data_IF_386539548658
#
_entry.id   IF_386539548658
#
_cell.length_a   1.000
_cell.length_b   1.000
_cell.length_c   1.000
_cell.angle_alpha   90.00
_cell.angle_beta   90.00
_cell.angle_gamma   90.00
#
_symmetry.space_group_name_H-M   'P 1'
#
loop_
_entity.id
_entity.type
_entity.pdbx_description
1 polymer ?
#
# COMPACT_ATOMS: atom_id res chain seq x y z
N UNK A 1 2.62 -33.85 -50.87
CA UNK A 1 3.04 -34.87 -49.77
C UNK A 1 3.26 -34.88 -48.64
N UNK A 2 2.39 -34.66 -47.73
CA UNK A 2 2.38 -34.83 -45.81
C UNK A 2 3.66 -35.95 -45.42
N UNK A 3 4.72 -35.56 -45.39
CA UNK A 3 5.92 -36.76 -44.44
C UNK A 3 5.47 -36.41 -43.16
N UNK A 4 4.05 -37.15 -43.01
CA UNK A 4 3.95 -37.21 -41.29
C UNK A 4 5.08 -37.81 -40.73
N UNK A 5 5.91 -37.22 -40.03
CA UNK A 5 6.57 -37.55 -38.88
C UNK A 5 6.76 -38.81 -37.77
N UNK A 6 6.63 -40.06 -38.54
CA UNK A 6 5.46 -41.14 -37.26
C UNK A 6 7.06 -41.29 -37.07
N UNK A 7 7.71 -40.54 -36.21
CA UNK A 7 8.66 -40.94 -34.97
C UNK A 7 8.30 -42.16 -34.25
N UNK A 8 8.89 -43.24 -34.67
CA UNK A 8 8.32 -44.56 -33.77
C UNK A 8 9.05 -44.56 -32.44
N UNK A 9 9.34 -43.37 -31.61
CA UNK A 9 9.65 -43.41 -30.31
C UNK A 9 9.32 -44.68 -29.81
N UNK A 10 9.98 -44.92 -29.40
CA UNK A 10 9.97 -46.46 -28.03
C UNK A 10 8.88 -46.13 -26.89
N UNK A 11 7.86 -47.14 -26.80
CA UNK A 11 6.34 -46.78 -25.64
C UNK A 11 7.56 -46.54 -24.17
N UNK A 12 8.59 -46.55 -23.61
CA UNK A 12 9.66 -46.27 -23.10
C UNK A 12 9.79 -44.47 -22.94
N UNK A 13 10.36 -44.16 -23.89
CA UNK A 13 10.39 -42.42 -24.94
C UNK A 13 8.64 -41.74 -24.33
N UNK A 14 8.00 -42.63 -24.98
CA UNK A 14 6.44 -41.66 -24.95
C UNK A 14 6.06 -41.26 -23.45
N UNK A 15 6.51 -42.56 -23.23
CA UNK A 15 5.70 -42.64 -21.51
C UNK A 15 6.56 -41.42 -20.68
N UNK A 16 8.36 -41.01 -21.15
CA UNK A 16 8.99 -40.56 -19.96
C UNK A 16 8.49 -38.98 -20.41
N UNK A 17 7.81 -38.79 -21.59
CA UNK A 17 7.88 -37.48 -21.95
C UNK A 17 6.18 -36.98 -21.53
N UNK A 18 5.50 -37.67 -21.69
CA UNK A 18 3.93 -37.71 -20.95
C UNK A 18 4.44 -37.24 -19.57
N UNK A 19 5.42 -38.07 -19.39
CA UNK A 19 5.61 -37.88 -16.78
C UNK A 19 5.83 -36.58 -16.98
N UNK A 20 7.18 -36.13 -18.23
CA UNK A 20 7.56 -34.78 -17.52
C UNK A 20 6.98 -33.77 -18.19
N UNK A 21 5.85 -34.09 -19.06
CA UNK A 21 4.84 -32.80 -19.74
C UNK A 21 4.31 -32.60 -17.96
N UNK A 22 3.85 -33.84 -17.93
CA UNK A 22 2.59 -33.78 -16.52
C UNK A 22 3.29 -32.64 -15.46
N UNK A 23 4.84 -33.22 -14.99
CA UNK A 23 5.28 -32.60 -13.97
C UNK A 23 5.36 -30.79 -14.44
N UNK A 24 5.88 -30.38 -15.61
CA UNK A 24 5.69 -29.53 -16.48
C UNK A 24 4.79 -28.31 -15.91
N UNK A 25 3.55 -29.16 -16.33
CA UNK A 25 2.24 -28.83 -15.96
C UNK A 25 2.05 -28.50 -14.27
N UNK A 26 1.99 -29.72 -13.47
CA UNK A 26 2.56 -29.18 -12.23
C UNK A 26 2.84 -28.33 -11.66
N UNK A 27 4.01 -27.91 -12.04
CA UNK A 27 5.28 -26.84 -11.45
C UNK A 27 4.28 -25.77 -12.27
N UNK A 28 3.90 -25.51 -13.40
CA UNK A 28 3.65 -24.25 -14.15
C UNK A 28 2.22 -23.68 -13.24
N UNK A 29 1.45 -24.60 -12.51
CA UNK A 29 0.09 -24.18 -11.97
C UNK A 29 0.73 -23.79 -10.78
N UNK A 30 1.29 -24.41 -10.10
CA UNK A 30 2.01 -24.22 -8.74
C UNK A 30 2.22 -22.85 -8.77
N UNK A 31 3.40 -22.53 -9.63
CA UNK A 31 3.84 -21.23 -9.86
C UNK A 31 2.84 -19.98 -9.99
N UNK A 32 2.08 -20.25 -10.61
CA UNK A 32 0.82 -19.21 -10.93
C UNK A 32 0.02 -18.93 -9.72
N UNK A 33 -0.44 -20.57 -8.74
CA UNK A 33 -1.02 -20.21 -7.75
C UNK A 33 -0.41 -19.39 -6.78
N UNK A 34 1.16 -19.79 -6.86
CA UNK A 34 1.88 -18.93 -5.68
C UNK A 34 2.17 -17.51 -6.30
N UNK A 35 1.84 -17.19 -7.42
CA UNK A 35 1.91 -15.68 -7.84
C UNK A 35 0.63 -14.57 -7.81
N UNK A 36 -0.24 -15.36 -7.71
CA UNK A 36 -1.20 -15.23 -7.43
C UNK A 36 -1.61 -15.14 -5.77
N UNK A 37 -1.28 -15.71 -4.98
CA UNK A 37 -1.83 -15.93 -3.43
C UNK A 37 -0.36 -14.49 -3.16
N UNK A 38 0.42 -14.56 -3.74
CA UNK A 38 1.49 -13.58 -3.36
C UNK A 38 1.08 -11.72 -3.52
N UNK A 39 0.31 -12.08 -4.81
CA UNK A 39 -0.62 -10.96 -5.30
C UNK A 39 -1.62 -10.12 -4.02
N UNK A 40 -2.39 -11.62 -3.84
CA UNK A 40 -3.55 -10.78 -3.09
C UNK A 40 -3.15 -10.20 -1.80
N UNK A 41 -1.98 -11.26 -0.92
CA UNK A 41 -1.45 -11.42 0.36
C UNK A 41 -0.62 -9.92 -0.30
N UNK A 42 -0.13 -9.02 -1.15
CA UNK A 42 0.14 -7.60 -0.84
C UNK A 42 -0.43 -6.74 -0.84
N UNK A 43 -1.78 -7.15 -1.56
CA UNK A 43 -3.13 -6.08 -1.47
C UNK A 43 -3.74 -6.00 -0.12
N UNK A 44 -3.84 -6.77 0.46
CA UNK A 44 -4.78 -6.69 1.84
C UNK A 44 -3.49 -6.32 2.78
N UNK A 45 -2.50 -6.84 2.58
CA UNK A 45 -1.11 -6.08 3.64
C UNK A 45 -1.26 -4.53 3.69
N UNK A 46 -1.30 -4.24 2.24
CA UNK A 46 -1.04 -2.67 1.76
C UNK A 46 -2.30 -2.07 2.30
N UNK A 47 -3.93 -2.21 1.66
CA UNK A 47 -4.72 -1.87 2.51
C UNK A 47 -4.77 -1.75 4.62
N UNK A 48 -4.70 -3.13 4.92
CA UNK A 48 -4.11 -2.80 6.44
C UNK A 48 -3.39 -1.80 6.56
N UNK A 49 -2.07 -1.63 6.13
CA UNK A 49 -1.58 -0.45 6.57
C UNK A 49 -2.05 0.82 6.49
N UNK A 50 -2.49 1.10 5.56
CA UNK A 50 -3.33 2.20 5.51
C UNK A 50 -4.69 2.31 6.43
N UNK A 51 -5.16 1.16 6.60
CA UNK A 51 -5.93 1.53 7.83
C UNK A 51 -5.78 1.67 9.04
N UNK A 52 -4.72 0.90 9.38
CA UNK A 52 -4.24 1.25 10.73
C UNK A 52 -3.58 2.13 10.59
N UNK A 53 -3.00 3.23 9.83
CA UNK A 53 -2.11 4.51 9.72
C UNK A 53 -2.93 5.34 9.97
N UNK A 54 -4.38 5.36 9.14
CA UNK A 54 -5.77 6.36 9.45
C UNK A 54 -6.20 6.04 10.92
N UNK A 55 -6.07 5.35 11.36
CA UNK A 55 -6.70 5.03 12.82
C UNK A 55 -6.02 5.57 13.79
N UNK A 56 -4.37 5.30 13.54
CA UNK A 56 -3.32 5.67 14.60
C UNK A 56 -3.60 7.07 14.70
N UNK A 57 -3.67 7.75 13.45
CA UNK A 57 -3.45 9.62 13.69
C UNK A 57 -4.69 9.83 13.78
N UNK A 58 -5.81 9.38 13.96
CA UNK A 58 -7.08 10.03 14.50
C UNK A 58 -7.45 9.85 15.86
N UNK A 59 -6.49 8.22 16.57
CA UNK A 59 -6.42 8.07 17.82
C UNK A 59 -5.37 8.94 18.40
N UNK A 60 -4.56 9.56 17.95
CA UNK A 60 -3.85 10.36 18.48
C UNK A 60 -4.38 11.96 18.41
N UNK A 61 -4.77 12.35 17.39
CA UNK A 61 -5.60 13.56 17.75
C UNK A 61 -6.97 13.50 18.17
N UNK A 62 -7.51 12.64 18.50
CA UNK A 62 -8.95 12.56 18.83
C UNK A 62 -8.32 12.65 20.59
N UNK A 63 -7.42 11.99 20.83
CA UNK A 63 -7.02 11.86 22.30
C UNK A 63 -6.84 13.69 22.80
N UNK A 64 -6.60 14.33 22.39
CA UNK A 64 -6.82 15.73 22.30
C UNK A 64 -7.98 16.47 22.77
N UNK A 65 -9.25 15.99 22.12
CA UNK A 65 -10.11 16.64 22.27
C UNK A 65 -11.20 16.83 20.99
N UNK A 66 -12.18 17.24 21.12
CA UNK A 66 -13.16 17.00 20.21
C UNK A 66 -12.60 18.59 19.16
N UNK A 67 -12.99 18.39 17.47
CA UNK A 67 -12.75 19.12 16.50
C UNK A 67 -12.97 20.14 16.27
N UNK A 68 -12.49 21.66 16.79
CA UNK A 68 -13.41 23.29 16.38
C UNK A 68 -12.49 23.87 15.79
N UNK A 69 -13.26 24.42 14.83
CA UNK A 69 -12.59 25.23 13.70
C UNK A 69 -12.57 26.87 14.49
N UNK A 70 -11.72 27.74 14.09
CA UNK A 70 -11.91 29.41 14.69
C UNK A 70 -11.39 30.08 13.61
N UNK A 71 -12.22 30.48 12.61
CA UNK A 71 -11.41 31.10 11.61
C UNK A 71 -10.94 30.44 10.76
N UNK A 72 -9.33 30.51 10.50
CA UNK A 72 -8.63 29.46 9.75
C UNK A 72 -7.57 28.76 10.34
N UNK A 73 -8.11 28.53 11.93
CA UNK A 73 -7.42 27.61 13.10
C UNK A 73 -8.35 26.64 13.38
N UNK A 74 -7.68 25.35 13.18
CA UNK A 74 -7.96 24.16 13.37
C UNK A 74 -7.50 23.68 14.90
N UNK A 75 -8.08 23.47 15.78
CA UNK A 75 -8.23 23.09 17.03
C UNK A 75 -8.82 21.62 17.49
N UNK A 76 -8.00 20.90 18.53
CA UNK A 76 -8.09 19.84 19.24
C UNK A 76 -8.70 19.70 20.36
N UNK A 77 -9.53 19.56 21.13
CA UNK A 77 -9.91 20.25 22.79
C UNK A 77 -9.25 21.77 22.48
N UNK A 78 -7.91 21.92 23.48
CA UNK A 78 -7.45 23.52 23.66
C UNK A 78 -5.85 23.34 22.09
N UNK A 79 -6.17 22.23 21.42
CA UNK A 79 -4.59 22.30 21.49
C UNK A 79 -4.91 22.98 19.67
N UNK A 80 -4.04 23.69 19.09
CA UNK A 80 -4.07 24.35 17.69
C UNK A 80 -3.19 23.14 16.96
N UNK A 81 -3.92 22.64 15.43
CA UNK A 81 -3.32 22.10 15.07
C UNK A 81 -2.69 22.68 13.47
N UNK A 82 -2.67 23.27 13.58
CA UNK A 82 -2.10 24.49 12.53
C UNK A 82 -0.90 24.62 12.57
N UNK A 83 0.14 24.00 11.47
CA UNK A 83 1.28 23.71 12.39
C UNK A 83 2.25 22.43 13.35
N UNK A 84 0.99 22.05 13.48
CA UNK A 84 1.49 21.23 14.75
C UNK A 84 1.53 19.78 14.11
N UNK A 85 3.35 19.14 14.44
CA UNK A 85 3.88 17.93 13.42
C UNK A 85 3.32 16.88 14.73
N UNK A 86 3.46 16.90 15.74
CA UNK A 86 3.89 15.53 16.44
C UNK A 86 2.94 14.34 16.18
N UNK A 87 1.65 14.70 15.92
CA UNK A 87 0.81 13.66 15.53
C UNK A 87 1.19 12.94 14.14
N UNK A 88 1.60 13.77 13.00
CA UNK A 88 2.14 12.90 11.84
C UNK A 88 3.01 12.35 12.04
N UNK A 89 4.31 13.20 12.86
CA UNK A 89 5.81 13.04 12.70
C UNK A 89 5.71 11.43 13.65
N UNK A 90 4.48 11.47 14.95
CA UNK A 90 4.58 9.95 15.37
C UNK A 90 3.97 8.80 14.80
N UNK A 91 3.11 9.29 13.56
CA UNK A 91 2.98 8.05 12.42
C UNK A 91 3.78 7.41 11.56
N UNK A 92 4.92 8.66 11.53
CA UNK A 92 6.11 8.38 10.62
C UNK A 92 6.85 7.28 11.38
N UNK A 93 7.24 7.81 13.09
CA UNK A 93 8.20 7.33 13.44
C UNK A 93 7.67 5.82 14.10
N UNK A 94 6.37 5.33 14.16
CA UNK A 94 5.61 3.92 14.46
C UNK A 94 5.13 3.22 13.49
N UNK A 95 5.25 3.61 12.29
CA UNK A 95 4.59 2.92 11.22
C UNK A 95 5.13 3.56 9.63
N UNK A 96 6.57 3.97 9.87
CA UNK A 96 7.34 4.44 8.51
C UNK A 96 6.24 5.48 7.46
N UNK A 97 5.29 5.77 8.20
CA UNK A 97 4.46 6.39 6.82
C UNK A 97 4.42 7.77 6.79
N UNK A 98 3.80 8.34 5.81
CA UNK A 98 3.26 10.03 5.53
C UNK A 98 1.48 9.95 6.11
N UNK A 99 1.68 11.33 6.63
CA UNK A 99 0.52 11.77 7.22
C UNK A 99 -0.05 13.08 7.16
N UNK A 100 -1.13 13.68 6.91
CA UNK A 100 -1.37 15.27 6.23
C UNK A 100 -2.43 15.05 7.19
N UNK A 101 -2.63 16.23 8.12
CA UNK A 101 -4.06 16.73 8.35
C UNK A 101 -4.34 18.09 7.60
N UNK A 102 -5.60 18.15 7.15
CA UNK A 102 -6.09 19.39 6.38
C UNK A 102 -7.31 20.22 6.60
N UNK A 103 -7.16 21.17 6.32
CA UNK A 103 -8.61 21.91 7.11
C UNK A 103 -8.74 22.34 5.67
N UNK A 104 -10.12 22.18 5.06
CA UNK A 104 -10.83 21.73 3.74
C UNK A 104 -9.89 21.37 3.41
N UNK A 105 -9.15 21.56 2.16
CA UNK A 105 -8.24 21.58 1.12
C UNK A 105 -7.01 21.90 1.24
N UNK A 106 -5.96 22.82 2.51
CA UNK A 106 -5.32 23.32 2.90
C UNK A 106 -4.61 22.12 3.78
N UNK A 107 -3.22 21.77 3.66
CA UNK A 107 -2.60 21.00 4.32
C UNK A 107 -2.10 22.30 5.58
N UNK A 108 -2.74 21.56 7.18
CA UNK A 108 -2.29 22.16 7.96
C UNK A 108 -0.88 21.83 8.82
N UNK A 109 -0.72 20.31 8.68
CA UNK A 109 0.28 19.55 9.32
C UNK A 109 0.26 18.27 8.10
N UNK A 110 1.71 18.80 7.74
CA UNK A 110 2.31 17.46 7.12
C UNK A 110 3.78 17.13 7.66
N UNK A 111 3.79 15.50 7.17
CA UNK A 111 5.21 15.33 7.37
C UNK A 111 5.93 14.89 5.77
N UNK A 112 5.09 14.82 4.69
CA UNK A 112 5.33 14.94 3.30
C UNK A 112 6.77 16.24 3.19
N UNK A 113 7.69 16.14 2.61
CA UNK A 113 8.10 17.07 1.79
C UNK A 113 8.41 17.64 0.64
N UNK A 114 8.50 18.41 0.77
CA UNK A 114 8.80 19.11 -1.00
C UNK A 114 10.49 18.88 -1.31
N UNK A 115 10.57 19.10 -2.37
CA UNK A 115 11.66 18.57 -2.91
C UNK A 115 13.10 19.66 -2.52
N UNK A 116 12.99 20.70 -1.84
CA UNK A 116 13.69 21.57 -1.07
C UNK A 116 13.69 21.38 0.07
N UNK A 117 13.37 19.98 0.41
CA UNK A 117 13.29 19.57 2.73
C UNK A 117 12.37 20.13 3.33
N UNK A 118 11.88 21.12 2.78
CA UNK A 118 10.55 21.51 3.73
C UNK A 118 9.32 20.71 3.92
N UNK A 119 8.25 21.09 4.78
CA UNK A 119 7.43 20.67 4.79
C UNK A 119 6.21 21.14 3.63
N UNK A 120 5.45 19.80 2.94
CA UNK A 120 4.71 20.24 2.07
C UNK A 120 3.24 21.19 2.85
N UNK A 121 3.74 22.23 3.53
CA UNK A 121 2.13 22.69 4.74
C UNK A 121 1.83 24.05 3.62
N UNK A 122 0.82 23.90 3.93
CA UNK A 122 0.07 25.15 2.99
C UNK A 122 -0.84 25.09 1.54
N UNK A 123 -0.01 23.80 1.32
CA UNK A 123 -0.19 23.73 -0.34
C UNK A 123 -1.59 22.78 -0.28
N UNK A 124 -2.54 22.71 -1.14
CA UNK A 124 -3.76 22.36 -1.49
C UNK A 124 -3.70 20.96 -1.56
N UNK A 125 -4.46 20.43 -1.63
CA UNK A 125 -4.74 18.36 -2.07
C UNK A 125 -5.00 18.53 -3.48
N UNK A 126 -3.77 17.73 -4.27
CA UNK A 126 -3.81 17.56 -5.50
C UNK A 126 -5.42 16.99 -5.70
N UNK A 127 -5.58 17.33 -6.69
CA UNK A 127 -6.86 16.74 -8.02
C UNK A 127 -6.49 15.28 -8.30
N UNK A 128 -7.32 14.51 -7.66
CA UNK A 128 -7.14 13.19 -8.05
C UNK A 128 -7.19 12.64 -9.00
#
# INVERSE_FOLDING_TARGET
MKKLLSFRLPIATRLALLGVFFVGIAVAASVMVSLQAAEKAMRERAQASLVVNINLLRDLVAAKGEPRLDGDKLYFGNELMNGNFAAVDKVKALAGSVATIFMGDVRIATNVQRPDGQRAVGTKLAQG
#
